data_IF_689241068978
#
_entry.id   IF_689241068978
#
_cell.length_a   1.000
_cell.length_b   1.000
_cell.length_c   1.000
_cell.angle_alpha   90.00
_cell.angle_beta   90.00
_cell.angle_gamma   90.00
#
_symmetry.space_group_name_H-M   'P 1'
#
loop_
_entity.id
_entity.type
_entity.pdbx_description
1 polymer ?
#
# COMPACT_ATOMS: atom_id res chain seq x y z
N UNK A 1 7.04 -4.68 79.32
CA UNK A 1 6.91 -3.43 78.36
C UNK A 1 8.36 -3.52 77.84
N UNK A 2 7.64 -2.74 76.69
CA UNK A 2 8.81 -2.85 74.99
C UNK A 2 9.27 -4.12 74.43
N UNK A 3 8.14 -4.01 73.26
CA UNK A 3 8.17 -3.63 71.98
C UNK A 3 8.97 -4.22 70.76
N UNK A 4 8.44 -4.99 70.08
CA UNK A 4 8.68 -5.51 68.67
C UNK A 4 9.88 -4.61 67.87
N UNK A 5 10.77 -5.59 67.58
CA UNK A 5 11.39 -5.24 65.95
C UNK A 5 11.21 -6.79 65.17
N UNK A 6 10.00 -6.79 63.98
CA UNK A 6 10.18 -7.94 63.24
C UNK A 6 11.39 -7.75 62.08
N UNK A 7 12.40 -8.08 61.69
CA UNK A 7 12.98 -7.80 60.62
C UNK A 7 12.34 -8.21 59.53
N UNK A 8 11.41 -7.87 58.60
CA UNK A 8 11.26 -8.37 57.46
C UNK A 8 12.19 -8.19 56.17
N UNK A 9 13.29 -8.88 55.78
CA UNK A 9 14.03 -8.35 54.68
C UNK A 9 13.11 -8.24 53.58
N UNK A 10 13.23 -7.21 52.71
CA UNK A 10 12.73 -6.94 51.65
C UNK A 10 13.74 -7.40 50.74
N UNK A 11 13.31 -8.57 49.91
CA UNK A 11 14.20 -8.87 48.46
C UNK A 11 13.31 -7.35 47.60
N UNK A 12 13.99 -6.44 47.51
CA UNK A 12 13.81 -5.99 46.31
C UNK A 12 13.58 -6.65 44.44
N UNK A 13 12.69 -7.06 44.48
CA UNK A 13 13.41 -7.63 43.21
C UNK A 13 12.92 -6.80 41.72
N UNK A 14 13.45 -5.84 41.73
CA UNK A 14 13.74 -4.99 40.30
C UNK A 14 13.11 -5.78 38.95
N UNK A 15 12.02 -5.75 38.94
CA UNK A 15 11.67 -5.62 37.75
C UNK A 15 12.29 -4.87 36.45
N UNK A 16 12.96 -4.89 36.07
CA UNK A 16 13.43 -4.32 34.91
C UNK A 16 12.61 -4.48 34.04
N UNK A 17 12.36 -3.63 33.66
CA UNK A 17 11.68 -3.89 32.04
C UNK A 17 12.66 -3.38 31.28
N UNK A 18 13.22 -4.80 30.62
CA UNK A 18 13.96 -4.66 29.32
C UNK A 18 12.53 -3.89 28.60
N UNK A 19 12.86 -2.69 27.91
CA UNK A 19 12.78 -1.71 26.98
C UNK A 19 13.06 -2.75 25.66
N UNK A 20 12.50 -3.79 24.81
CA UNK A 20 12.98 -4.22 23.96
C UNK A 20 12.89 -3.43 23.04
N UNK A 21 14.46 -3.04 22.27
CA UNK A 21 14.04 -1.95 21.40
C UNK A 21 13.00 -2.52 20.43
N UNK A 22 12.13 -1.33 19.84
CA UNK A 22 11.04 -1.93 18.81
C UNK A 22 11.63 -1.99 17.45
N UNK A 23 11.10 -3.50 17.07
CA UNK A 23 11.85 -3.73 15.97
C UNK A 23 12.22 -3.05 14.69
N UNK A 24 13.23 -3.38 14.36
CA UNK A 24 14.10 -2.60 13.02
C UNK A 24 12.96 -2.35 12.11
N UNK A 25 12.27 -1.80 11.43
CA UNK A 25 12.75 -0.78 10.50
C UNK A 25 13.00 -0.63 8.93
N UNK A 26 12.37 -0.01 8.05
CA UNK A 26 13.16 0.07 6.77
C UNK A 26 14.87 -0.55 6.84
N UNK A 27 14.95 -1.39 6.65
CA UNK A 27 16.80 -1.55 6.52
C UNK A 27 17.20 -1.91 4.91
N UNK A 28 18.04 -0.77 4.59
CA UNK A 28 18.34 -1.07 3.23
C UNK A 28 20.06 -2.09 3.37
N UNK A 29 20.25 -3.01 2.03
CA UNK A 29 21.14 -3.21 2.26
C UNK A 29 21.73 -2.75 0.15
N UNK A 30 22.74 -2.13 0.31
CA UNK A 30 23.62 -1.39 -0.70
C UNK A 30 23.96 -2.47 -1.63
N UNK A 31 23.66 -3.01 -2.84
CA UNK A 31 23.64 -3.61 -3.84
C UNK A 31 24.53 -2.75 -4.96
N UNK A 32 25.72 -3.37 -5.92
CA UNK A 32 25.89 -3.15 -7.29
C UNK A 32 25.56 -4.37 -8.24
N UNK A 33 25.12 -5.54 -7.58
CA UNK A 33 24.44 -6.67 -8.65
C UNK A 33 23.17 -5.97 -9.26
N UNK A 34 23.42 -6.16 -10.49
CA UNK A 34 21.71 -5.79 -11.18
C UNK A 34 21.39 -6.60 -11.08
N UNK A 35 21.64 -8.51 -10.73
CA UNK A 35 20.75 -9.60 -11.21
C UNK A 35 19.86 -9.62 -9.56
N UNK A 36 20.91 -9.43 -8.36
CA UNK A 36 20.07 -9.54 -7.25
C UNK A 36 19.25 -8.56 -7.23
N UNK A 37 19.35 -7.31 -7.47
CA UNK A 37 18.01 -6.29 -7.72
C UNK A 37 17.06 -6.54 -8.72
N UNK A 38 17.04 -7.14 -9.36
CA UNK A 38 16.06 -7.46 -10.15
C UNK A 38 14.99 -9.01 -9.81
N UNK A 39 15.84 -9.86 -9.38
CA UNK A 39 15.85 -10.72 -8.62
C UNK A 39 14.86 -10.61 -7.63
N UNK A 40 15.03 -9.39 -6.43
CA UNK A 40 14.26 -8.77 -5.27
C UNK A 40 13.16 -8.00 -5.88
N UNK A 41 12.90 -8.09 -6.97
CA UNK A 41 11.65 -6.60 -7.00
C UNK A 41 10.50 -8.29 -6.99
N UNK A 42 10.88 -9.51 -8.02
CA UNK A 42 10.20 -10.40 -8.33
C UNK A 42 9.05 -10.73 -6.97
N UNK A 43 7.56 -11.08 -7.36
CA UNK A 43 6.82 -11.50 -6.07
C UNK A 43 7.46 -13.18 -6.06
N UNK A 44 6.97 -13.70 -5.02
CA UNK A 44 7.22 -14.88 -4.60
C UNK A 44 6.92 -16.14 -5.65
N UNK A 45 7.11 -16.91 -6.26
CA UNK A 45 6.56 -17.84 -7.17
C UNK A 45 6.21 -17.32 -8.11
N UNK A 46 7.08 -16.21 -9.24
CA UNK A 46 6.63 -15.67 -10.06
C UNK A 46 6.69 -16.65 -11.32
N UNK A 47 5.84 -16.57 -12.49
CA UNK A 47 6.26 -17.24 -13.80
C UNK A 47 7.37 -16.18 -14.79
N UNK A 48 7.91 -15.35 -14.09
CA UNK A 48 8.45 -14.17 -15.11
C UNK A 48 10.11 -14.82 -15.22
N UNK A 49 10.57 -15.29 -15.60
CA UNK A 49 12.13 -15.06 -16.08
C UNK A 49 12.99 -13.97 -16.30
N UNK A 50 13.65 -13.91 -15.85
CA UNK A 50 14.96 -12.66 -15.96
C UNK A 50 15.65 -13.19 -16.58
N UNK A 51 15.95 -12.73 -18.22
CA UNK A 51 17.27 -12.99 -18.91
C UNK A 51 18.70 -12.09 -18.41
N UNK A 52 18.52 -11.14 -18.34
CA UNK A 52 19.72 -10.48 -17.67
C UNK A 52 18.74 -9.05 -17.18
N UNK A 53 19.89 -8.55 -16.55
CA UNK A 53 20.12 -6.92 -15.88
C UNK A 53 21.19 -6.14 -15.65
N UNK A 54 20.99 -5.22 -16.17
CA UNK A 54 22.08 -4.08 -15.79
C UNK A 54 21.97 -2.90 -15.45
N UNK A 55 23.02 -2.38 -14.40
CA UNK A 55 22.82 -1.63 -13.26
C UNK A 55 24.19 -0.31 -13.47
N UNK A 56 23.69 0.76 -14.01
CA UNK A 56 24.29 2.24 -14.09
C UNK A 56 24.30 2.95 -13.53
N UNK A 57 25.69 3.30 -12.60
CA UNK A 57 25.37 4.48 -11.94
C UNK A 57 26.43 5.31 -11.26
N UNK A 58 26.38 6.54 -10.59
CA UNK A 58 27.55 7.55 -10.71
C UNK A 58 28.31 7.09 -9.72
N UNK A 59 27.58 6.98 -8.70
CA UNK A 59 28.63 6.01 -7.57
C UNK A 59 28.19 5.41 -7.00
N UNK A 60 28.88 4.51 -6.03
CA UNK A 60 28.43 3.30 -5.42
C UNK A 60 27.36 3.94 -3.87
N UNK A 61 26.41 3.06 -3.73
CA UNK A 61 24.99 3.86 -2.76
C UNK A 61 24.51 4.01 -3.58
N UNK A 62 24.17 3.87 -4.58
CA UNK A 62 22.43 4.76 -5.30
C UNK A 62 21.66 3.72 -5.58
N UNK A 63 22.35 2.43 -5.46
CA UNK A 63 20.67 1.36 -5.36
C UNK A 63 21.31 0.44 -4.16
N UNK A 64 20.37 -0.47 -3.53
CA UNK A 64 20.52 -1.58 -2.76
C UNK A 64 18.88 -2.37 -2.53
N UNK A 65 18.65 -3.13 -1.89
CA UNK A 65 17.73 -3.74 -1.93
C UNK A 65 17.24 -3.39 -0.16
N UNK A 66 16.01 -3.11 0.32
CA UNK A 66 15.63 -3.54 1.46
C UNK A 66 14.56 -4.37 2.06
N UNK A 67 14.65 -4.44 3.41
CA UNK A 67 12.90 -4.88 3.63
C UNK A 67 12.32 -3.87 4.39
N UNK A 68 10.98 -4.05 4.80
CA UNK A 68 10.61 -3.53 5.84
C UNK A 68 9.34 -4.01 6.68
N UNK A 69 9.72 -4.60 7.74
CA UNK A 69 9.19 -4.51 8.97
C UNK A 69 8.27 -3.70 10.02
N UNK A 70 8.58 -2.41 9.91
CA UNK A 70 7.60 -1.36 10.15
C UNK A 70 6.67 -0.91 9.45
N UNK A 71 6.22 -1.30 7.55
CA UNK A 71 5.11 -0.90 7.50
C UNK A 71 5.23 0.21 6.70
N UNK A 72 6.87 1.07 6.99
CA UNK A 72 6.06 2.53 6.72
C UNK A 72 6.24 2.76 5.04
N UNK A 73 5.12 3.72 4.71
CA UNK A 73 4.53 3.96 3.42
C UNK A 73 3.42 2.89 2.91
N UNK A 74 2.96 1.81 3.36
CA UNK A 74 2.57 0.89 3.26
C UNK A 74 2.75 -0.03 2.02
N UNK A 75 4.37 -0.01 1.92
CA UNK A 75 5.34 -0.75 1.02
C UNK A 75 5.49 -2.43 1.80
N UNK A 76 4.91 -3.43 1.01
CA UNK A 76 5.34 -4.76 1.67
C UNK A 76 6.54 -5.08 2.50
N UNK A 77 6.56 -5.80 3.22
CA UNK A 77 7.30 -6.33 4.46
C UNK A 77 8.53 -6.58 4.10
N UNK A 78 8.44 -7.81 2.69
CA UNK A 78 9.75 -8.01 2.07
C UNK A 78 10.15 -7.03 1.33
N UNK A 79 9.62 -6.03 1.05
CA UNK A 79 10.38 -4.89 0.44
C UNK A 79 10.70 -5.02 -0.93
N UNK A 80 11.98 -4.74 -1.22
CA UNK A 80 12.21 -5.11 -2.75
C UNK A 80 13.67 -3.80 -3.28
N UNK A 81 13.59 -3.51 -3.94
CA UNK A 81 14.86 -2.23 -4.47
C UNK A 81 14.37 -1.33 -4.18
N UNK A 82 15.51 -0.42 -3.70
CA UNK A 82 15.71 1.37 -3.56
C UNK A 82 16.36 1.89 -4.74
N UNK A 83 16.26 2.73 -5.29
CA UNK A 83 17.28 3.59 -5.96
C UNK A 83 17.36 5.03 -5.52
N UNK A 84 18.48 5.50 -5.55
CA UNK A 84 18.79 6.58 -5.09
C UNK A 84 19.69 8.06 -5.93
N UNK A 85 18.82 9.01 -6.25
CA UNK A 85 20.30 9.82 -6.81
C UNK A 85 21.50 10.11 -5.81
N UNK A 86 21.20 9.73 -4.31
CA UNK A 86 22.15 9.78 -3.53
C UNK A 86 22.56 8.89 -2.77
N UNK A 87 22.54 8.58 -1.52
CA UNK A 87 23.03 7.61 -1.16
C UNK A 87 21.74 6.61 -0.79
N UNK A 88 21.06 5.56 -1.05
CA UNK A 88 20.52 4.89 -0.58
C UNK A 88 20.09 4.38 1.13
N UNK A 89 21.53 4.06 2.08
CA UNK A 89 21.30 4.18 3.12
C UNK A 89 20.79 5.40 4.06
N UNK A 90 20.63 6.81 3.23
CA UNK A 90 20.29 8.03 4.06
C UNK A 90 18.82 7.24 4.62
N UNK A 91 17.78 6.76 3.29
CA UNK A 91 16.63 6.51 3.46
C UNK A 91 16.08 5.49 4.16
N UNK A 92 16.92 4.86 4.88
CA UNK A 92 16.33 4.01 5.75
C UNK A 92 15.35 4.64 6.98
N UNK A 93 14.46 3.85 7.29
CA UNK A 93 13.34 4.22 8.32
C UNK A 93 13.92 4.68 9.68
N UNK A 94 13.39 6.06 10.08
CA UNK A 94 13.67 7.20 10.82
C UNK A 94 12.85 8.28 10.93
N UNK A 95 13.34 9.26 12.23
CA UNK A 95 12.85 10.40 11.92
C UNK A 95 13.43 11.10 11.13
N UNK A 96 13.00 12.04 9.47
CA UNK A 96 13.68 13.08 9.03
C UNK A 96 14.24 13.67 10.20
N UNK A 97 15.60 13.78 9.94
CA UNK A 97 16.40 14.75 11.16
C UNK A 97 17.04 15.82 10.57
N UNK A 98 17.36 16.38 9.10
CA UNK A 98 18.07 17.65 8.10
C UNK A 98 16.73 17.70 7.05
N UNK A 99 16.55 19.00 7.11
CA UNK A 99 15.88 19.64 5.67
C UNK A 99 16.39 19.67 4.66
N UNK A 100 16.89 18.56 4.29
CA UNK A 100 18.45 19.01 3.07
C UNK A 100 19.28 17.86 3.05
N UNK A 101 19.09 16.68 3.59
CA UNK A 101 19.89 15.43 3.00
C UNK A 101 20.80 15.72 1.32
N UNK A 102 22.17 15.00 1.23
CA UNK A 102 22.90 14.99 0.18
C UNK A 102 23.50 14.12 -0.12
N UNK A 103 23.62 13.54 -1.35
CA UNK A 103 25.09 12.18 -1.76
C UNK A 103 25.52 13.19 -2.68
N UNK A 104 25.54 14.04 -3.21
CA UNK A 104 26.45 13.99 -4.53
C UNK A 104 27.78 13.36 -5.23
N UNK A 105 27.16 12.91 -6.36
CA UNK A 105 28.43 12.93 -7.00
C UNK A 105 29.05 13.50 -8.20
N UNK A 106 28.20 14.43 -8.62
CA UNK A 106 28.63 15.64 -9.81
C UNK A 106 28.65 14.95 -10.96
N UNK A 107 28.00 13.74 -11.24
CA UNK A 107 28.48 13.17 -12.84
C UNK A 107 27.10 13.50 -13.43
N UNK A 108 27.74 14.17 -14.82
CA UNK A 108 26.12 14.44 -15.68
C UNK A 108 25.66 13.06 -16.30
N UNK A 109 23.94 13.32 -16.50
CA UNK A 109 23.43 12.35 -17.33
C UNK A 109 24.10 11.89 -19.11
N UNK A 110 23.99 10.94 -19.46
CA UNK A 110 24.26 10.74 -20.50
C UNK A 110 23.29 11.39 -21.89
N UNK A 111 23.49 11.27 -22.97
CA UNK A 111 22.36 12.44 -24.15
C UNK A 111 21.06 11.41 -24.03
N UNK A 112 21.29 9.96 -23.69
CA UNK A 112 20.30 8.82 -23.25
C UNK A 112 19.45 9.26 -22.11
N UNK A 113 20.10 9.24 -21.47
CA UNK A 113 19.52 9.62 -19.88
C UNK A 113 18.65 10.81 -20.06
N UNK A 114 19.13 12.10 -20.51
CA UNK A 114 18.65 13.15 -20.49
C UNK A 114 17.45 13.49 -21.53
N UNK A 115 17.33 12.69 -22.09
CA UNK A 115 16.31 11.88 -23.69
C UNK A 115 15.19 11.45 -22.44
N UNK A 116 15.80 10.68 -21.59
CA UNK A 116 14.08 9.61 -21.13
C UNK A 116 13.85 10.92 -19.89
N UNK A 117 15.03 11.39 -19.36
CA UNK A 117 14.08 12.56 -18.22
C UNK A 117 13.70 13.39 -18.15
N UNK A 118 14.15 14.49 -19.36
CA UNK A 118 13.35 15.69 -19.68
C UNK A 118 11.89 16.07 -20.04
N UNK A 119 11.71 14.64 -20.33
CA UNK A 119 10.02 14.73 -20.61
C UNK A 119 9.31 14.65 -19.34
N UNK A 120 10.16 14.44 -18.49
CA UNK A 120 9.32 13.91 -16.96
C UNK A 120 9.71 15.16 -15.85
N UNK A 121 10.88 15.84 -15.96
CA UNK A 121 10.94 17.01 -15.28
C UNK A 121 10.84 18.22 -15.23
N UNK A 122 11.20 18.45 -17.37
CA UNK A 122 11.11 19.62 -17.86
C UNK A 122 12.37 19.96 -17.66
N UNK A 123 13.11 19.55 -17.12
CA UNK A 123 14.66 20.21 -16.95
C UNK A 123 15.33 19.58 -18.33
N UNK A 124 16.45 20.47 -18.63
CA UNK A 124 17.40 19.75 -19.86
C UNK A 124 18.77 18.83 -19.14
N UNK A 125 18.84 19.16 -18.23
CA UNK A 125 20.15 18.50 -17.80
C UNK A 125 19.88 18.04 -16.61
N UNK A 126 20.43 16.76 -16.16
CA UNK A 126 20.48 15.87 -15.11
C UNK A 126 21.67 15.62 -14.60
N UNK A 127 21.72 15.24 -13.17
CA UNK A 127 23.20 14.53 -12.71
C UNK A 127 23.32 13.42 -11.76
N UNK A 128 23.90 12.68 -11.40
CA UNK A 128 23.90 11.72 -10.44
C UNK A 128 22.80 10.92 -10.84
N UNK A 129 22.49 9.82 -12.15
CA UNK A 129 21.52 9.06 -12.60
C UNK A 129 21.88 7.68 -12.09
N UNK A 130 20.93 7.27 -12.00
CA UNK A 130 20.61 5.75 -11.16
C UNK A 130 19.66 5.23 -12.63
N UNK A 131 20.48 4.00 -13.07
CA UNK A 131 19.55 3.24 -13.92
C UNK A 131 19.63 1.54 -13.54
N UNK A 132 18.63 1.34 -13.76
CA UNK A 132 18.54 -0.57 -13.25
C UNK A 132 17.73 -0.70 -15.33
N UNK A 133 17.93 -1.75 -15.94
CA UNK A 133 17.41 -2.54 -17.23
C UNK A 133 17.25 -3.56 -16.37
N UNK A 134 16.38 -4.36 -17.10
CA UNK A 134 15.80 -5.77 -16.46
C UNK A 134 14.98 -5.96 -17.99
N UNK A 135 16.06 -7.09 -18.69
CA UNK A 135 15.24 -8.27 -19.69
C UNK A 135 14.80 -9.29 -19.23
N UNK A 136 13.24 -9.66 -19.21
CA UNK A 136 12.36 -10.27 -18.62
C UNK A 136 11.37 -11.51 -19.65
N UNK A 137 11.38 -12.32 -19.73
CA UNK A 137 10.02 -13.34 -21.04
C UNK A 137 9.27 -13.81 -19.92
N UNK A 138 7.86 -13.28 -20.59
CA UNK A 138 6.63 -13.47 -20.18
C UNK A 138 6.24 -15.04 -20.54
N UNK A 139 6.12 -16.21 -20.26
CA UNK A 139 5.73 -17.46 -21.00
C UNK A 139 4.52 -17.39 -21.17
N UNK A 140 3.45 -16.50 -20.76
CA UNK A 140 1.95 -16.61 -20.99
C UNK A 140 1.89 -16.50 -22.42
N UNK A 141 0.54 -17.42 -23.08
CA UNK A 141 0.27 -17.46 -24.58
C UNK A 141 -0.72 -15.97 -24.77
N UNK A 142 -1.22 -15.30 -23.76
CA UNK A 142 -2.12 -14.11 -23.98
C UNK A 142 -1.46 -12.85 -23.37
N UNK A 143 -1.61 -11.81 -23.54
CA UNK A 143 -0.86 -10.48 -23.17
C UNK A 143 -1.56 -10.62 -21.43
N UNK A 144 0.01 -10.01 -20.75
CA UNK A 144 -0.89 -10.18 -19.50
C UNK A 144 -0.30 -8.56 -18.70
N UNK A 145 -0.32 -8.19 -17.47
CA UNK A 145 -0.50 -6.91 -16.97
C UNK A 145 0.79 -7.54 -15.86
N UNK A 146 1.65 -6.54 -15.46
CA UNK A 146 2.36 -6.72 -14.38
C UNK A 146 2.17 -5.81 -13.69
N UNK A 147 2.51 -5.91 -12.56
CA UNK A 147 1.90 -4.70 -11.67
C UNK A 147 3.31 -4.46 -10.48
N UNK A 148 3.58 -2.94 -10.56
CA UNK A 148 4.39 -2.57 -9.44
C UNK A 148 4.29 -1.72 -8.56
N UNK A 149 4.82 -2.10 -7.45
CA UNK A 149 4.52 -0.56 -6.50
C UNK A 149 5.58 0.11 -5.87
N UNK A 150 5.47 1.63 -5.93
CA UNK A 150 6.77 2.04 -5.76
C UNK A 150 6.27 3.50 -4.41
N UNK A 151 7.91 3.70 -4.07
CA UNK A 151 7.21 5.18 -2.97
C UNK A 151 8.37 6.15 -3.47
N UNK A 152 7.80 7.33 -3.88
CA UNK A 152 8.79 8.29 -4.38
C UNK A 152 8.89 9.86 -3.47
N UNK A 153 9.99 10.01 -3.32
CA UNK A 153 10.36 11.19 -2.11
C UNK A 153 11.77 11.92 -2.53
N UNK A 154 11.37 13.26 -2.43
CA UNK A 154 12.66 13.55 -2.60
C UNK A 154 12.74 14.76 -1.35
N UNK A 155 14.41 14.91 -1.20
CA UNK A 155 14.92 16.27 0.11
C UNK A 155 14.72 17.72 -0.59
N UNK A 156 13.87 17.51 -1.86
CA UNK A 156 13.78 19.15 -2.66
C UNK A 156 12.70 19.66 -2.48
N UNK A 157 11.62 19.11 -1.81
CA UNK A 157 10.24 19.14 -1.64
C UNK A 157 10.17 19.52 -0.19
N UNK A 158 9.44 20.92 -0.16
CA UNK A 158 8.96 21.61 -0.86
C UNK A 158 9.28 22.57 -1.82
N UNK A 159 10.49 23.03 -1.30
CA UNK A 159 11.14 24.57 -1.17
C UNK A 159 11.33 24.65 -2.78
N UNK A 160 11.51 23.29 -3.32
CA UNK A 160 11.75 23.97 -5.24
C UNK A 160 10.79 23.56 -6.49
N UNK A 161 9.46 23.29 -5.84
CA UNK A 161 7.83 22.65 -6.69
C UNK A 161 8.48 24.07 -7.48
N UNK A 162 8.09 23.81 -8.93
CA UNK A 162 7.84 24.74 -9.76
C UNK A 162 8.96 25.49 -10.40
N UNK A 163 10.08 25.11 -9.61
CA UNK A 163 11.51 25.80 -9.80
C UNK A 163 12.57 25.83 -11.51
N UNK A 164 13.80 25.93 -10.52
CA UNK A 164 15.06 25.39 -11.70
C UNK A 164 15.20 23.73 -11.43
N UNK A 165 15.21 23.23 -10.68
CA UNK A 165 15.08 21.92 -10.09
C UNK A 165 14.01 21.20 -9.41
N UNK A 166 14.00 19.67 -10.54
CA UNK A 166 12.70 19.26 -10.35
C UNK A 166 13.22 17.54 -10.02
N UNK A 167 13.78 17.18 -9.67
CA UNK A 167 13.82 15.68 -9.41
C UNK A 167 12.68 14.78 -10.10
N UNK A 168 12.72 13.25 -10.81
CA UNK A 168 11.86 12.87 -11.42
C UNK A 168 12.42 11.38 -11.35
N UNK A 169 11.65 10.47 -11.25
CA UNK A 169 11.64 9.08 -12.26
C UNK A 169 10.72 8.49 -13.02
N UNK A 170 11.66 7.71 -13.82
CA UNK A 170 11.02 7.23 -15.03
C UNK A 170 10.92 5.54 -15.14
N UNK A 171 10.12 4.80 -15.09
CA UNK A 171 9.90 3.55 -15.60
C UNK A 171 9.43 3.07 -16.61
N UNK A 172 9.95 2.71 -17.82
CA UNK A 172 10.10 2.58 -19.34
C UNK A 172 9.76 0.88 -19.58
N UNK A 173 8.39 0.83 -20.44
CA UNK A 173 8.40 -0.74 -20.91
C UNK A 173 8.86 -0.58 -22.25
N UNK A 174 9.46 -1.23 -22.79
CA UNK A 174 9.81 -1.44 -24.12
C UNK A 174 10.22 0.31 -24.79
N UNK A 175 10.71 0.78 -23.88
CA UNK A 175 11.53 2.10 -24.52
C UNK A 175 9.75 2.99 -24.04
N UNK A 176 8.62 3.21 -24.02
CA UNK A 176 7.84 3.40 -23.75
C UNK A 176 7.48 3.85 -21.96
N UNK A 177 7.55 5.11 -21.27
CA UNK A 177 6.99 5.48 -20.17
C UNK A 177 6.05 5.28 -19.69
N UNK A 178 5.88 4.43 -18.59
CA UNK A 178 4.47 3.87 -17.82
C UNK A 178 4.50 4.77 -16.34
N UNK A 179 5.65 5.19 -15.83
CA UNK A 179 5.88 5.86 -14.79
C UNK A 179 4.42 7.34 -14.93
N UNK A 180 3.69 7.29 -14.12
CA UNK A 180 2.79 8.70 -13.94
C UNK A 180 1.79 8.06 -12.91
N UNK A 181 1.22 9.16 -12.03
CA UNK A 181 0.48 8.93 -11.08
C UNK A 181 -1.07 10.02 -11.59
N UNK A 182 -2.62 9.48 -10.99
CA UNK A 182 -3.10 10.42 -11.52
C UNK A 182 -3.64 11.17 -9.67
N UNK A 183 -3.95 12.75 -10.12
CA UNK A 183 -3.86 13.37 -8.70
C UNK A 183 -4.89 13.35 -7.90
N UNK A 184 -4.78 13.49 -7.35
CA UNK A 184 -6.00 13.46 -6.48
C UNK A 184 -7.61 14.46 -6.24
N UNK A 185 -8.72 13.47 -6.54
CA UNK A 185 -9.38 13.49 -6.88
C UNK A 185 -10.12 13.41 -8.41
N UNK A 186 -8.96 13.01 -9.54
CA UNK A 186 -9.23 12.08 -10.67
C UNK A 186 -9.70 11.11 -10.32
N UNK A 187 -10.11 11.06 -11.73
CA UNK A 187 -11.19 9.62 -12.19
C UNK A 187 -10.39 8.84 -12.66
N UNK A 188 -10.34 7.59 -12.98
CA UNK A 188 -9.98 6.59 -13.88
C UNK A 188 -9.93 6.95 -15.47
N UNK A 189 -8.98 6.72 -15.86
CA UNK A 189 -8.90 7.48 -17.62
C UNK A 189 -8.37 8.65 -17.77
N UNK A 190 -8.53 9.20 -16.66
CA UNK A 190 -7.92 10.71 -16.86
C UNK A 190 -6.05 10.70 -17.23
N UNK A 191 -5.58 11.68 -17.72
CA UNK A 191 -4.39 12.12 -17.80
C UNK A 191 -2.90 12.09 -16.55
N UNK A 192 -2.19 10.81 -16.47
CA UNK A 192 -1.19 10.02 -15.48
C UNK A 192 -0.11 11.85 -15.66
N UNK A 193 0.07 12.48 -14.56
CA UNK A 193 0.67 13.11 -14.22
C UNK A 193 2.59 12.45 -13.89
N UNK A 194 3.75 12.84 -14.84
CA UNK A 194 4.95 12.32 -14.37
C UNK A 194 4.95 12.44 -12.80
N UNK A 195 5.93 11.34 -12.43
CA UNK A 195 6.28 11.27 -11.13
C UNK A 195 7.83 12.35 -10.91
N UNK A 196 7.46 13.45 -10.11
CA UNK A 196 8.30 14.15 -10.17
C UNK A 196 8.23 15.62 -8.69
N UNK A 197 8.81 16.22 -8.15
CA UNK A 197 8.42 16.72 -7.27
C UNK A 197 7.55 17.87 -7.44
N UNK A 198 7.48 18.14 -8.39
CA UNK A 198 6.07 19.13 -9.27
C UNK A 198 4.83 18.64 -8.87
N UNK A 199 4.64 17.15 -8.91
CA UNK A 199 3.17 17.15 -8.78
C UNK A 199 2.32 17.24 -7.46
N UNK A 200 1.10 17.65 -7.57
CA UNK A 200 0.33 18.70 -6.45
C UNK A 200 -0.05 17.96 -5.42
N UNK A 201 0.37 16.38 -5.40
CA UNK A 201 0.15 15.41 -4.16
C UNK A 201 1.19 14.89 -3.54
N UNK A 202 2.30 15.79 -3.37
CA UNK A 202 3.82 15.89 -2.56
C UNK A 202 3.05 16.18 -1.38
N UNK A 203 3.66 15.52 -0.08
CA UNK A 203 3.06 15.35 0.82
C UNK A 203 4.41 15.24 2.35
N UNK A 204 3.80 15.88 3.27
CA UNK A 204 4.80 15.92 4.08
C UNK A 204 4.72 14.42 4.93
N UNK A 205 4.86 13.31 4.55
CA UNK A 205 4.77 11.80 5.02
C UNK A 205 5.95 11.52 5.72
N UNK A 206 5.96 11.19 6.89
CA UNK A 206 7.62 11.11 8.12
C UNK A 206 7.67 9.11 7.71
N UNK A 207 8.65 9.02 8.08
CA UNK A 207 9.08 7.92 7.74
C UNK A 207 10.61 7.05 7.21
N UNK A 208 11.24 8.36 6.56
CA UNK A 208 12.21 8.50 6.23
C UNK A 208 13.02 9.65 6.41
N UNK A 209 13.94 9.88 6.08
CA UNK A 209 14.99 11.12 6.28
C UNK A 209 14.20 11.89 5.01
N UNK A 210 13.06 11.41 4.11
CA UNK A 210 12.69 12.26 3.23
C UNK A 210 12.23 13.27 3.35
N UNK A 211 12.07 15.05 3.07
CA UNK A 211 11.43 15.83 3.20
C UNK A 211 9.96 15.81 2.95
N UNK A 212 9.94 15.19 1.43
CA UNK A 212 8.39 14.69 0.95
C UNK A 212 8.15 13.73 0.18
N UNK A 213 7.25 13.28 0.39
CA UNK A 213 6.81 11.56 -0.66
C UNK A 213 5.66 12.04 -1.15
N UNK A 214 5.17 11.41 -2.40
CA UNK A 214 4.30 11.46 -3.51
C UNK A 214 3.13 10.63 -2.85
N UNK A 215 1.75 11.41 -2.48
CA UNK A 215 0.64 10.68 -2.00
C UNK A 215 -0.47 11.03 -2.67
N UNK A 216 -1.10 10.52 -4.07
CA UNK A 216 -2.25 10.62 -4.16
C UNK A 216 -3.16 10.29 -3.15
N UNK A 217 -4.00 10.92 -2.89
CA UNK A 217 -5.33 10.85 -1.88
C UNK A 217 -5.09 10.50 -1.13
N UNK A 218 -3.64 10.64 -0.51
CA UNK A 218 -2.86 10.88 1.09
C UNK A 218 -2.32 9.01 0.85
N UNK A 219 -2.00 8.26 -0.17
CA UNK A 219 -1.11 7.23 -0.09
C UNK A 219 0.10 7.11 -0.57
N UNK A 220 0.68 6.69 -0.32
CA UNK A 220 2.23 6.72 -0.53
C UNK A 220 2.58 6.01 -1.44
N UNK A 221 1.90 4.96 -1.76
CA UNK A 221 1.94 3.79 -2.20
C UNK A 221 1.29 4.00 -3.64
N UNK A 222 2.45 4.51 -4.86
CA UNK A 222 2.50 4.45 -5.79
C UNK A 222 2.12 2.95 -7.07
N UNK A 223 0.63 2.65 -7.96
CA UNK A 223 0.99 1.73 -8.58
C UNK A 223 1.56 1.85 -10.07
N UNK A 224 2.05 0.50 -10.69
CA UNK A 224 2.10 1.11 -12.07
C UNK A 224 1.72 -0.37 -12.23
N UNK A 225 0.97 -0.24 -13.50
CA UNK A 225 0.18 -1.52 -14.19
C UNK A 225 0.85 -1.35 -16.03
N UNK A 226 1.85 -2.66 -16.08
CA UNK A 226 2.77 -2.72 -17.12
C UNK A 226 1.76 -3.96 -17.81
N UNK A 227 1.48 -3.61 -19.58
CA UNK A 227 0.95 -3.84 -19.86
C UNK A 227 2.39 -4.82 -21.15
N UNK A 228 2.48 -6.26 -20.64
CA UNK A 228 3.33 -7.05 -21.36
C UNK A 228 2.89 -7.92 -22.03
N UNK A 229 3.83 -8.28 -23.41
CA UNK A 229 3.62 -8.61 -24.54
C UNK A 229 3.98 -10.48 -24.70
N UNK A 230 3.69 -11.28 -24.83
CA UNK A 230 4.16 -12.37 -25.10
C UNK A 230 6.10 -12.38 -25.45
N UNK A 231 6.58 -13.72 -24.52
CA UNK A 231 8.05 -13.09 -25.20
C UNK A 231 8.75 -12.16 -24.31
N UNK A 232 9.92 -11.67 -24.85
CA UNK A 232 10.93 -10.68 -24.15
C UNK A 232 10.26 -9.35 -24.73
N UNK A 233 10.37 -8.69 -22.95
CA UNK A 233 10.48 -7.59 -22.54
C UNK A 233 11.38 -6.89 -21.75
N UNK A 234 11.49 -5.40 -22.01
CA UNK A 234 12.44 -4.55 -20.92
C UNK A 234 11.81 -3.94 -20.63
N UNK A 235 12.18 -3.26 -18.83
CA UNK A 235 12.27 -2.47 -18.02
C UNK A 235 13.25 -1.69 -18.02
N UNK A 236 13.04 -0.11 -18.01
CA UNK A 236 14.22 0.28 -17.82
C UNK A 236 13.59 1.57 -16.42
N UNK A 237 14.88 1.53 -15.17
CA UNK A 237 14.01 2.51 -13.88
C UNK A 237 15.22 2.98 -14.31
N UNK A 238 15.07 4.59 -13.63
CA UNK A 238 15.82 5.81 -13.81
C UNK A 238 15.21 6.99 -12.83
N UNK A 239 16.34 7.32 -12.56
CA UNK A 239 16.01 8.14 -11.44
C UNK A 239 17.55 9.37 -11.78
N UNK A 240 17.60 10.89 -11.48
CA UNK A 240 18.74 11.86 -11.29
C UNK A 240 17.75 12.70 -10.64
N UNK A 241 19.19 13.81 -10.20
CA UNK A 241 18.59 15.02 -10.12
C UNK A 241 18.94 15.76 -11.60
N UNK A 242 17.71 17.01 -10.87
CA UNK A 242 17.49 17.64 -12.27
C UNK A 242 17.43 19.11 -12.34
N UNK A 243 18.51 19.78 -12.50
CA UNK A 243 19.38 21.22 -13.09
C UNK A 243 20.17 21.06 -11.81
N UNK A 244 20.46 20.58 -10.97
CA UNK A 244 21.48 20.32 -9.71
C UNK A 244 21.69 19.24 -9.59
N UNK A 245 22.56 19.04 -8.52
CA UNK A 245 23.24 17.45 -7.99
C UNK A 245 23.36 17.35 -6.77
N UNK A 246 22.34 18.62 -5.85
CA UNK A 246 22.93 18.97 -4.32
C UNK A 246 21.84 17.61 -3.51
N UNK A 247 20.60 18.23 -3.93
CA UNK A 247 19.55 17.43 -2.69
C UNK A 247 18.88 16.18 -3.41
N UNK A 248 18.77 15.08 -2.98
CA UNK A 248 18.26 13.76 -3.56
C UNK A 248 17.40 13.29 -3.62
N UNK A 249 17.11 12.31 -4.75
CA UNK A 249 15.69 11.71 -4.69
C UNK A 249 15.83 10.14 -4.75
N UNK A 250 14.47 9.69 -3.74
CA UNK A 250 14.63 8.22 -3.86
C UNK A 250 13.29 7.34 -4.52
N UNK A 251 13.31 6.32 -4.71
CA UNK A 251 12.40 5.41 -5.11
C UNK A 251 12.82 4.65 -4.16
N UNK A 252 11.45 3.40 -3.89
CA UNK A 252 11.64 2.76 -3.51
C UNK A 252 10.50 1.80 -4.15
N UNK A 253 10.81 0.15 -4.61
CA UNK A 253 10.18 0.05 -5.73
C UNK A 253 9.97 -1.71 -5.13
N UNK A 254 8.71 -2.59 -5.11
CA UNK A 254 8.73 -3.82 -4.83
C UNK A 254 7.38 -4.45 -6.00
N UNK A 255 7.29 -5.94 -5.54
CA UNK A 255 6.01 -6.28 -5.71
C UNK A 255 6.01 -6.73 -7.11
N UNK A 256 7.01 -6.70 -8.35
CA UNK A 256 7.00 -7.29 -9.49
C UNK A 256 6.14 -8.64 -9.94
N UNK A 257 5.12 -8.59 -10.38
CA UNK A 257 4.36 -9.91 -10.28
C UNK A 257 2.94 -9.84 -11.25
N UNK A 258 2.64 -10.83 -11.85
CA UNK A 258 1.50 -10.43 -12.50
C UNK A 258 0.12 -10.71 -11.65
N UNK A 259 -1.09 -9.50 -12.23
CA UNK A 259 -2.22 -8.73 -11.95
C UNK A 259 -2.86 -10.34 -11.18
N UNK A 260 -3.32 -10.35 -9.83
CA UNK A 260 -3.53 -11.48 -9.15
C UNK A 260 -2.94 -12.43 -8.70
N UNK A 261 -1.41 -12.58 -8.98
CA UNK A 261 -0.53 -14.05 -8.69
C UNK A 261 -0.30 -13.78 -7.11
N UNK A 262 -0.37 -12.73 -6.17
CA UNK A 262 -0.28 -12.90 -5.31
C UNK A 262 -0.91 -11.70 -4.39
N UNK A 263 -0.75 -11.49 -3.51
CA UNK A 263 -1.40 -10.89 -2.08
C UNK A 263 -0.69 -9.21 -2.62
N UNK A 264 0.85 -9.12 -2.96
CA UNK A 264 0.98 -7.84 -3.27
C UNK A 264 0.80 -7.50 -4.27
N UNK A 265 0.07 -7.95 -5.22
CA UNK A 265 -0.57 -7.71 -6.65
C UNK A 265 -2.07 -8.18 -6.96
N UNK A 266 -2.77 -7.70 -5.86
CA UNK A 266 -4.32 -8.04 -6.30
C UNK A 266 -4.69 -7.53 -7.37
N UNK A 267 -5.96 -7.62 -7.76
CA UNK A 267 -7.19 -7.56 -8.75
C UNK A 267 -7.58 -6.45 -7.80
N UNK A 268 -7.91 -5.14 -8.00
CA UNK A 268 -8.60 -4.01 -8.12
C UNK A 268 -10.08 -4.18 -8.65
N UNK A 269 -10.98 -3.84 -7.72
CA UNK A 269 -12.51 -3.52 -8.39
C UNK A 269 -12.39 -2.53 -9.70
N UNK A 270 -13.09 -2.60 -10.96
CA UNK A 270 -13.35 -1.99 -11.89
C UNK A 270 -13.36 -0.36 -11.80
N UNK A 271 -12.71 0.31 -12.07
CA UNK A 271 -12.85 2.03 -11.50
C UNK A 271 -13.60 2.15 -12.22
N UNK A 272 -14.18 1.89 -13.45
CA UNK A 272 -15.46 2.20 -14.07
C UNK A 272 -16.87 2.13 -13.27
N UNK A 273 -16.61 1.03 -12.74
CA UNK A 273 -17.91 0.63 -12.21
C UNK A 273 -17.78 -0.30 -11.08
N UNK A 274 -17.31 0.85 -9.86
CA UNK A 274 -16.39 0.03 -8.68
C UNK A 274 -17.54 -0.82 -7.91
N UNK A 275 -18.61 -0.51 -7.77
CA UNK A 275 -20.01 -1.17 -7.00
C UNK A 275 -20.88 -1.17 -7.66
N UNK A 276 -21.55 -2.36 -7.12
CA UNK A 276 -23.03 -2.62 -7.93
C UNK A 276 -24.63 -2.13 -6.80
N UNK A 277 -25.48 -2.56 -7.43
CA UNK A 277 -26.53 -1.29 -7.06
C UNK A 277 -26.56 -1.20 -4.94
N UNK A 278 -26.23 -2.27 -4.89
CA UNK A 278 -26.43 -2.81 -3.45
C UNK A 278 -25.12 -2.09 -3.14
N UNK A 279 -23.88 -1.45 -3.55
CA UNK A 279 -23.14 -1.28 -2.91
C UNK A 279 -21.55 -2.46 -2.44
N UNK A 280 -21.79 -3.45 -3.33
CA UNK A 280 -21.15 -4.67 -3.57
C UNK A 280 -20.18 -4.28 -4.07
N UNK A 281 -18.57 -4.18 -4.23
CA UNK A 281 -17.35 -4.55 -5.41
C UNK A 281 -17.27 -5.43 -6.25
N UNK A 282 -17.65 -5.54 -7.35
CA UNK A 282 -17.63 -6.14 -8.15
C UNK A 282 -16.45 -6.43 -9.13
N UNK A 283 -15.68 -7.54 -9.25
CA UNK A 283 -14.28 -7.99 -9.87
C UNK A 283 -14.46 -9.01 -11.00
N UNK A 284 -14.17 -8.97 -12.01
CA UNK A 284 -14.33 -9.72 -13.18
C UNK A 284 -12.78 -10.47 -13.46
N UNK A 285 -13.22 -11.35 -13.17
CA UNK A 285 -11.73 -12.31 -13.41
C UNK A 285 -11.31 -12.41 -14.54
N UNK A 286 -9.85 -13.11 -14.83
CA UNK A 286 -9.38 -14.13 -15.83
C UNK A 286 -9.77 -15.35 -15.73
N UNK A 287 -9.03 -15.99 -16.57
CA UNK A 287 -10.14 -17.49 -16.95
C UNK A 287 -8.72 -18.03 -15.65
N UNK A 288 -9.03 -18.82 -14.66
CA UNK A 288 -8.60 -19.11 -13.63
C UNK A 288 -8.56 -20.71 -13.59
N UNK A 289 -6.85 -21.19 -13.08
CA UNK A 289 -7.21 -22.78 -13.28
C UNK A 289 -7.55 -23.84 -12.24
N UNK A 290 -8.39 -24.49 -12.16
CA UNK A 290 -8.82 -25.34 -11.03
C UNK A 290 -7.94 -25.36 -9.63
N UNK A 291 -8.23 -24.78 -8.74
CA UNK A 291 -7.34 -24.91 -7.33
C UNK A 291 -5.98 -23.77 -7.52
N UNK A 292 -6.39 -22.92 -8.55
CA UNK A 292 -5.31 -21.78 -8.59
C UNK A 292 -5.85 -20.60 -7.72
N UNK A 293 -5.09 -20.28 -6.71
CA UNK A 293 -5.17 -19.05 -5.92
C UNK A 293 -5.35 -17.55 -6.85
N UNK A 294 -6.19 -17.10 -6.76
CA UNK A 294 -6.20 -15.79 -7.73
C UNK A 294 -6.52 -14.60 -6.25
N UNK A 295 -5.56 -13.52 -6.13
CA UNK A 295 -5.83 -12.27 -5.29
C UNK A 295 -6.67 -11.20 -5.33
N UNK A 296 -7.53 -10.71 -4.59
CA UNK A 296 -8.28 -9.92 -4.92
C UNK A 296 -8.29 -8.93 -3.28
N UNK A 297 -8.66 -7.32 -4.03
CA UNK A 297 -8.59 -6.69 -2.92
C UNK A 297 -9.45 -5.33 -3.08
N UNK A 298 -10.55 -5.40 -2.58
CA UNK A 298 -11.45 -4.38 -2.40
C UNK A 298 -11.31 -2.97 -1.48
N UNK A 299 -12.03 -1.84 -1.56
CA UNK A 299 -11.58 -0.63 -0.60
C UNK A 299 -12.02 -1.26 0.33
N UNK A 300 -11.24 -0.62 1.77
CA UNK A 300 -11.44 -1.27 2.77
C UNK A 300 -12.70 -0.74 4.20
N UNK A 301 -13.56 -2.38 4.30
CA UNK A 301 -14.16 -2.22 5.29
C UNK A 301 -14.22 -3.13 6.67
N UNK A 302 -15.07 -3.48 7.59
CA UNK A 302 -14.75 -4.48 8.41
C UNK A 302 -14.38 -5.87 8.27
N UNK A 303 -14.81 -6.05 7.05
CA UNK A 303 -15.27 -7.84 6.74
C UNK A 303 -16.12 -7.35 4.96
N UNK A 304 -16.13 -8.61 4.13
CA UNK A 304 -16.77 -8.64 3.31
C UNK A 304 -17.85 -9.70 3.11
N UNK A 305 -18.77 -9.91 2.56
CA UNK A 305 -19.28 -11.15 2.41
C UNK A 305 -19.20 -11.69 0.81
N UNK A 306 -18.94 -12.27 0.38
CA UNK A 306 -18.07 -13.16 -0.46
C UNK A 306 -19.50 -13.61 -1.70
N UNK A 307 -19.31 -13.27 -2.66
CA UNK A 307 -20.63 -14.02 -3.62
C UNK A 307 -19.69 -14.45 -4.84
N UNK A 308 -20.00 -15.19 -5.35
CA UNK A 308 -19.47 -16.09 -7.22
C UNK A 308 -20.47 -16.42 -7.91
N UNK A 309 -20.56 -16.20 -8.71
CA UNK A 309 -21.46 -17.56 -9.84
C UNK A 309 -20.80 -18.76 -10.26
N UNK A 310 -19.12 -18.82 -9.47
CA UNK A 310 -19.05 -20.23 -9.54
C UNK A 310 -18.83 -21.23 -8.38
N UNK A 311 -17.98 -21.64 -7.78
CA UNK A 311 -18.04 -22.02 -6.60
C UNK A 311 -16.73 -22.36 -6.03
N UNK A 312 -16.29 -21.19 -5.02
CA UNK A 312 -14.82 -21.68 -3.98
C UNK A 312 -14.70 -22.74 -3.52
N UNK A 313 -13.06 -22.92 -4.48
CA UNK A 313 -12.26 -24.46 -3.41
C UNK A 313 -11.46 -23.91 -1.75
N UNK A 314 -11.12 -22.82 -2.17
CA UNK A 314 -10.68 -22.37 -1.04
C UNK A 314 -10.53 -20.55 -0.56
N UNK A 315 -10.12 -20.53 0.84
CA UNK A 315 -10.27 -18.87 0.38
C UNK A 315 -8.72 -18.32 1.72
N UNK A 316 -8.04 -18.01 1.33
CA UNK A 316 -6.66 -17.58 2.07
C UNK A 316 -6.71 -15.86 2.92
N UNK A 317 -6.39 -16.14 4.08
CA UNK A 317 -6.54 -14.26 4.83
C UNK A 317 -5.33 -13.92 4.09
N UNK A 318 -5.26 -12.16 4.23
CA UNK A 318 -4.52 -11.52 4.24
C UNK A 318 -3.26 -12.26 5.13
N UNK A 319 -1.65 -12.32 4.80
CA UNK A 319 -0.91 -12.60 5.96
C UNK A 319 -0.57 -11.16 6.12
N UNK A 320 0.28 -11.40 7.61
CA UNK A 320 1.47 -10.18 7.93
C UNK A 320 2.32 -9.35 7.23
N UNK A 321 2.75 -9.83 6.22
CA UNK A 321 3.44 -9.21 5.36
C UNK A 321 2.38 -8.18 4.43
N UNK A 322 1.20 -8.60 4.45
CA UNK A 322 0.33 -7.38 3.81
C UNK A 322 -0.66 -6.60 4.59
N UNK A 323 -0.83 -7.07 5.47
CA UNK A 323 -1.92 -6.83 6.93
C UNK A 323 -1.56 -7.62 7.94
N UNK A 324 -0.98 -6.71 8.48
CA UNK A 324 -0.47 -6.74 9.91
C UNK A 324 -0.90 -6.93 11.00
N UNK A 325 -2.49 -7.85 10.88
CA UNK A 325 -3.30 -8.18 12.20
C UNK A 325 -2.65 -9.32 12.73
N UNK A 326 -2.33 -9.39 13.99
CA UNK A 326 -2.11 -10.32 14.35
C UNK A 326 -2.55 -11.16 15.35
N UNK A 327 -4.03 -10.94 15.13
CA UNK A 327 -5.31 -11.40 15.70
C UNK A 327 -6.39 -12.57 14.64
N UNK A 328 -6.05 -12.18 13.63
CA UNK A 328 -6.37 -12.84 12.58
C UNK A 328 -7.80 -12.53 11.97
N UNK A 329 -8.52 -13.82 11.77
CA UNK A 329 -9.74 -13.43 10.70
C UNK A 329 -10.43 -14.54 11.13
N UNK A 330 -12.16 -14.46 10.46
CA UNK A 330 -12.99 -15.11 11.10
C UNK A 330 -13.90 -15.46 9.69
N UNK A 331 -14.04 -16.39 9.13
CA UNK A 331 -14.48 -17.21 8.08
C UNK A 331 -16.45 -17.92 8.95
N UNK A 332 -17.02 -17.18 7.69
CA UNK A 332 -18.51 -17.59 8.17
C UNK A 332 -19.31 -18.26 7.11
N UNK A 333 -20.02 -19.72 6.86
CA UNK A 333 -20.91 -20.18 6.13
C UNK A 333 -21.32 -20.87 6.42
N UNK A 334 -22.42 -21.39 5.21
CA UNK A 334 -23.37 -22.28 5.93
C UNK A 334 -23.26 -23.60 5.23
N UNK A 335 -23.39 -24.24 5.88
CA UNK A 335 -23.12 -25.62 5.26
C UNK A 335 -24.22 -26.72 6.18
N UNK A 336 -25.38 -27.49 5.30
CA UNK A 336 -26.64 -28.11 5.68
C UNK A 336 -27.78 -27.19 6.38
N UNK A 337 -27.33 -26.01 6.08
CA UNK A 337 -28.35 -24.81 6.23
C UNK A 337 -27.69 -24.62 7.64
N UNK A 338 -26.57 -25.04 8.49
CA UNK A 338 -26.35 -24.60 9.96
C UNK A 338 -24.77 -23.75 9.33
N UNK A 339 -25.30 -22.47 10.21
CA UNK A 339 -23.90 -21.65 10.49
C UNK A 339 -22.55 -22.04 10.80
N UNK A 340 -21.51 -21.76 10.09
CA UNK A 340 -20.29 -22.47 10.28
C UNK A 340 -19.54 -21.09 10.68
N UNK A 341 -18.71 -20.82 11.91
CA UNK A 341 -17.94 -20.14 12.25
C UNK A 341 -16.27 -20.27 12.27
N UNK A 342 -15.14 -20.13 11.60
CA UNK A 342 -14.12 -20.77 12.50
C UNK A 342 -13.07 -19.56 11.93
N UNK A 343 -11.96 -19.82 13.06
CA UNK A 343 -11.07 -18.65 13.03
C UNK A 343 -9.72 -19.42 12.20
N UNK A 344 -9.38 -18.20 11.42
CA UNK A 344 -8.25 -18.34 10.67
C UNK A 344 -7.19 -17.18 10.91
N UNK A 345 -5.94 -17.86 10.99
CA UNK A 345 -4.47 -16.87 11.17
C UNK A 345 -4.14 -16.32 9.95
N UNK A 346 -3.61 -15.15 10.47
CA UNK A 346 -3.10 -14.69 9.31
C UNK A 346 -2.27 -15.35 8.10
N UNK A 347 -2.29 -15.14 6.75
CA UNK A 347 -1.64 -16.11 5.53
C UNK A 347 -2.43 -17.59 5.90
N UNK A 348 -3.22 -17.91 6.82
CA UNK A 348 -4.17 -19.42 6.94
C UNK A 348 -5.36 -19.66 5.28
N UNK A 349 -4.41 -20.05 5.05
CA UNK A 349 -5.98 -20.95 3.68
C UNK A 349 -6.96 -21.87 4.71
N UNK A 350 -8.38 -21.55 3.99
CA UNK A 350 -9.34 -22.73 4.25
C UNK A 350 -9.91 -23.22 3.24
N UNK A 351 -9.63 -24.53 2.99
CA UNK A 351 -10.08 -25.28 2.24
C UNK A 351 -11.49 -25.75 2.34
N UNK A 352 -12.82 -25.04 2.11
CA UNK A 352 -14.33 -26.04 1.84
C UNK A 352 -14.15 -27.70 1.68
N UNK A 353 -13.50 -27.45 0.11
CA UNK A 353 -13.79 -29.35 -0.34
C UNK A 353 -13.08 -30.59 0.52
N UNK A 354 -12.68 -30.39 1.50
CA UNK A 354 -11.93 -31.67 2.11
C UNK A 354 -13.56 -32.21 3.42
N UNK A 355 -13.58 -31.03 4.14
CA UNK A 355 -14.37 -31.18 5.52
C UNK A 355 -15.84 -30.59 4.76
N UNK A 356 -16.36 -29.77 3.81
CA UNK A 356 -17.72 -29.17 3.44
C UNK A 356 -17.33 -29.83 2.27
N UNK A 357 -19.00 -29.33 1.75
CA UNK A 357 -18.85 -28.71 0.43
C UNK A 357 -18.69 -27.49 -0.10
N UNK A 358 -18.17 -27.24 -1.26
CA UNK A 358 -17.44 -26.04 -1.96
C UNK A 358 -18.91 -24.99 -1.72
N UNK A 359 -18.76 -23.83 -1.71
CA UNK A 359 -19.55 -22.91 -1.48
C UNK A 359 -19.73 -21.85 -2.83
N UNK A 360 -20.63 -21.13 -2.58
CA UNK A 360 -20.80 -19.92 -3.57
C UNK A 360 -20.79 -18.72 -3.11
N UNK A 361 -20.97 -18.76 -1.43
CA UNK A 361 -21.04 -17.67 -0.64
C UNK A 361 -20.17 -17.76 0.79
N UNK A 362 -19.44 -16.50 1.13
CA UNK A 362 -19.24 -17.15 2.48
C UNK A 362 -18.64 -15.55 3.20
N UNK A 363 -18.68 -15.48 4.24
CA UNK A 363 -17.88 -14.03 4.69
C UNK A 363 -17.00 -13.90 5.39
N UNK A 364 -16.00 -13.02 5.06
CA UNK A 364 -14.66 -13.62 6.19
C UNK A 364 -14.78 -11.81 6.74
N UNK A 365 -14.64 -12.00 7.88
CA UNK A 365 -14.47 -10.86 9.08
C UNK A 365 -13.13 -10.81 9.58
N UNK A 366 -13.15 -9.65 10.93
CA UNK A 366 -12.02 -10.24 12.03
C UNK A 366 -10.65 -8.77 11.86
N UNK A 367 -11.11 -7.80 10.67
CA UNK A 367 -10.09 -6.95 10.26
C UNK A 367 -10.11 -6.39 11.84
N UNK A 368 -9.21 -6.11 11.95
CA UNK A 368 -8.71 -5.37 13.69
C UNK A 368 -8.75 -3.53 12.98
N UNK A 369 -10.06 -3.25 13.29
CA UNK A 369 -10.29 -1.60 13.21
C UNK A 369 -9.58 -0.41 14.07
N UNK A 370 -8.51 -1.24 14.61
CA UNK A 370 -7.76 -0.55 15.68
C UNK A 370 -6.12 -0.43 14.61
N UNK A 371 -6.59 -1.03 13.84
CA UNK A 371 -5.01 -0.65 12.47
C UNK A 371 -5.22 0.41 11.66
N UNK A 372 -6.11 1.34 11.74
CA UNK A 372 -6.59 2.56 10.94
C UNK A 372 -6.54 2.42 9.38
N UNK A 373 -6.23 1.04 9.02
CA UNK A 373 -6.22 0.65 7.56
C UNK A 373 -6.58 2.07 6.90
N UNK A 374 -6.24 2.35 6.25
CA UNK A 374 -6.31 3.51 4.89
C UNK A 374 -7.68 3.08 4.10
N UNK A 375 -8.74 3.36 4.40
CA UNK A 375 -9.81 2.83 3.04
C UNK A 375 -9.35 3.10 1.79
N UNK A 376 -8.49 4.21 1.38
CA UNK A 376 -8.22 4.60 -0.17
C UNK A 376 -6.70 3.73 0.02
N UNK A 377 -6.30 3.05 0.74
CA UNK A 377 -4.83 1.92 0.19
C UNK A 377 -5.63 1.04 -0.74
N UNK A 378 -5.66 0.38 -1.50
CA UNK A 378 -5.30 -1.05 -2.38
C UNK A 378 -4.48 -2.25 -1.96
N UNK A 379 -3.97 -2.80 -1.06
CA UNK A 379 -3.86 -3.40 -0.22
C UNK A 379 -4.09 -4.00 1.09
N UNK A 380 -5.25 -3.01 1.52
CA UNK A 380 -6.15 -2.89 2.75
C UNK A 380 -6.83 -4.27 2.98
N UNK A 381 -7.48 -5.03 2.44
CA UNK A 381 -7.79 -6.00 2.76
C UNK A 381 -7.94 -6.86 1.66
N UNK A 382 -7.04 -7.39 1.25
CA UNK A 382 -6.41 -8.30 0.26
C UNK A 382 -6.56 -9.73 0.49
N UNK A 383 -7.05 -10.90 -0.20
CA UNK A 383 -7.85 -11.96 -0.35
C UNK A 383 -7.75 -12.82 -1.57
N UNK A 384 -7.25 -13.85 -0.81
CA UNK A 384 -7.11 -14.97 -2.07
C UNK A 384 -8.02 -16.35 -2.05
N UNK A 385 -8.60 -16.70 -3.20
CA UNK A 385 -9.39 -17.07 -3.75
C UNK A 385 -9.18 -18.01 -4.59
N UNK A 386 -9.62 -19.12 -4.52
CA UNK A 386 -9.71 -20.04 -5.60
C UNK A 386 -10.68 -21.09 -5.81
N UNK A 387 -10.53 -21.72 -6.92
CA UNK A 387 -11.77 -22.48 -7.24
C UNK A 387 -12.10 -23.89 -7.90
N UNK A 388 -13.03 -24.40 -7.78
CA UNK A 388 -13.47 -25.71 -7.99
C UNK A 388 -13.05 -26.31 -9.30
N UNK A 389 -13.97 -25.30 -10.25
CA UNK A 389 -13.58 -25.65 -11.62
C UNK A 389 -12.36 -24.75 -12.35
N UNK A 390 -11.88 -24.56 -13.59
CA UNK A 390 -11.02 -24.05 -14.46
C UNK A 390 -12.12 -22.78 -15.09
N UNK A 391 -12.06 -21.74 -15.23
CA UNK A 391 -13.13 -20.89 -16.06
C UNK A 391 -12.78 -19.07 -15.56
N UNK A 392 -13.73 -18.52 -15.78
CA UNK A 392 -13.53 -16.77 -15.67
C UNK A 392 -14.64 -16.79 -14.74
N UNK A 393 -14.34 -15.95 -13.99
CA UNK A 393 -15.76 -15.95 -12.45
C UNK A 393 -16.09 -14.26 -12.08
N UNK A 394 -17.38 -14.66 -11.97
CA UNK A 394 -17.50 -12.90 -11.49
C UNK A 394 -17.03 -13.00 -9.57
N UNK A 395 -17.01 -11.82 -9.25
CA UNK A 395 -16.72 -11.93 -7.91
C UNK A 395 -17.39 -11.04 -7.11
N UNK A 396 -18.13 -10.91 -6.24
CA UNK A 396 -18.27 -9.85 -5.54
C UNK A 396 -18.32 -9.73 -4.09
N UNK A 397 -18.10 -8.67 -3.60
CA UNK A 397 -17.60 -8.32 -2.08
C UNK A 397 -19.03 -7.61 -1.82
N UNK A 398 -19.39 -7.23 -0.57
CA UNK A 398 -20.33 -6.96 0.02
C UNK A 398 -19.95 -6.20 1.25
N UNK A 399 -19.63 -4.97 1.54
CA UNK A 399 -18.91 -4.51 3.11
C UNK A 399 -19.73 -4.65 4.07
N UNK A 400 -19.29 -5.58 5.07
CA UNK A 400 -19.28 -5.52 6.41
C UNK A 400 -19.34 -4.27 7.13
N UNK A 401 -20.29 -3.14 7.24
CA UNK A 401 -20.28 -2.18 8.41
C UNK A 401 -20.08 -2.49 9.26
N UNK A 402 -19.21 -1.85 10.90
CA UNK A 402 -19.26 -1.97 11.74
C UNK A 402 -19.18 -0.25 12.03
N UNK A 403 -20.28 -0.18 12.75
CA UNK A 403 -19.88 1.50 13.42
C UNK A 403 -19.19 1.51 14.32
N UNK A 404 -18.01 2.12 14.07
CA UNK A 404 -17.48 2.77 15.25
C UNK A 404 -17.77 3.95 15.85
N UNK A 405 -18.32 3.91 17.19
CA UNK A 405 -19.17 5.33 17.36
C UNK A 405 -17.57 5.60 17.55
N UNK A 406 -17.37 7.62 17.19
CA UNK A 406 -16.16 8.25 17.46
C UNK A 406 -16.17 8.71 18.60
N UNK A 407 -15.27 8.29 19.70
CA UNK A 407 -14.71 8.79 20.55
C UNK A 407 -15.09 10.19 20.71
N UNK A 408 -15.18 11.07 19.59
CA UNK A 408 -15.33 12.19 19.61
C UNK A 408 -16.54 12.37 19.44
N UNK A 409 -17.49 11.67 19.98
CA UNK A 409 -19.27 12.38 20.40
C UNK A 409 -18.55 13.96 20.98
N UNK A 410 -18.69 15.11 20.16
CA UNK A 410 -19.02 16.02 20.97
C UNK A 410 -20.24 16.25 21.37
N UNK A 411 -20.47 16.42 22.72
CA UNK A 411 -21.95 16.08 24.07
C UNK A 411 -22.92 17.18 22.80
N UNK A 412 -23.52 16.63 22.90
CA UNK A 412 -24.71 17.47 21.43
C UNK A 412 -24.72 18.72 22.62
N UNK A 413 -24.98 19.79 22.24
CA UNK A 413 -24.99 21.27 22.86
C UNK A 413 -26.02 21.14 23.77
N UNK A 414 -26.09 21.64 24.32
CA UNK A 414 -27.02 21.69 25.02
C UNK A 414 -28.51 22.58 25.03
N UNK A 415 -27.83 23.66 23.95
CA UNK A 415 -28.88 24.74 23.14
C UNK A 415 -30.14 24.33 22.94
N UNK A 416 -30.14 23.15 21.89
CA UNK A 416 -31.31 22.86 21.67
C UNK A 416 -32.37 22.24 23.10
N UNK A 417 -31.83 22.19 24.25
CA UNK A 417 -33.12 21.93 25.17
C UNK A 417 -33.45 23.12 26.01
N UNK A 418 -32.71 24.18 25.45
CA UNK A 418 -32.80 25.49 26.10
C UNK A 418 -33.83 26.22 25.08
N UNK A 419 -33.71 25.56 23.85
CA UNK A 419 -35.13 26.26 23.12
C UNK A 419 -36.35 25.66 23.09
N UNK A 420 -36.14 24.67 23.66
CA UNK A 420 -38.08 23.94 24.26
C UNK A 420 -38.45 24.56 25.56
N UNK A 421 -37.55 24.78 26.35
CA UNK A 421 -38.22 25.39 27.70
C UNK A 421 -38.41 26.96 27.26
N UNK A 422 -38.14 27.77 26.45
CA UNK A 422 -38.34 29.28 26.83
C UNK A 422 -40.03 29.07 25.74
N UNK A 423 -40.15 28.17 24.47
CA UNK A 423 -41.11 28.29 24.21
C UNK A 423 -42.69 27.79 24.94
N UNK A 424 -42.67 26.79 26.01
CA UNK A 424 -43.10 26.01 26.66
C UNK A 424 -43.59 27.71 28.04
N UNK A 425 -42.42 28.06 28.18
CA UNK A 425 -43.05 29.51 29.47
C UNK A 425 -43.92 30.71 28.71
N UNK A 426 -43.92 30.50 27.37
CA UNK A 426 -44.48 31.83 26.55
C UNK A 426 -45.81 31.33 26.24
N UNK A 427 -45.86 29.90 26.21
CA UNK A 427 -47.36 29.17 25.48
C UNK A 427 -48.18 29.48 27.11
N UNK A 428 -47.68 28.95 28.34
CA UNK A 428 -48.19 28.51 29.81
C UNK A 428 -48.57 30.16 29.97
N UNK A 429 -48.35 31.18 30.07
CA UNK A 429 -48.60 32.69 30.67
C UNK A 429 -49.84 33.36 29.66
N UNK A 430 -50.26 32.61 28.64
CA UNK A 430 -51.82 33.20 28.26
C UNK A 430 -52.72 32.14 28.61
N UNK A 431 -52.51 31.31 29.66
CA UNK A 431 -53.75 30.21 29.73
C UNK A 431 -53.85 31.00 31.29
N UNK A 432 -53.41 31.45 32.20
CA UNK A 432 -53.61 31.53 33.68
C UNK A 432 -54.24 33.24 33.69
N UNK A 433 -54.12 33.55 33.22
CA UNK A 433 -55.17 35.14 33.21
C UNK A 433 -56.59 35.19 33.00
N UNK A 434 -57.05 33.76 32.70
CA UNK A 434 -58.93 33.78 32.87
C UNK A 434 -59.41 33.18 34.09
N UNK A 435 -59.00 32.82 35.39
CA UNK A 435 -58.87 32.42 36.05
C UNK A 435 -59.18 33.15 37.80
N UNK A 436 -58.85 34.50 37.49
CA UNK A 436 -59.42 35.51 38.23
C UNK A 436 -59.88 36.46 38.36
N UNK A 437 -61.16 37.29 38.39
CA UNK A 437 -61.88 38.19 38.44
C UNK A 437 -62.45 38.18 37.20
#
# INVERSE_FOLDING_TARGET
MNKKVLQASLVSLAIGTLYAPMASAIVITESFDAMELAESLLVPDSSIVINSATLSQSGLGQAGTFTNESGVYGIPSEGGVVLSSGLVKSYEDGPNTDSGFTGSFDTAATAEQNAMLTPLTGIQGHFDPVQLDISFTVNSVDPTTLTFFGVFGSEEWPEYVGGTVTDGFGLFLNGENIAGALPTGSSAGDPLLPINIDHPDMSDIRGTELDGVLAPNGNPQLRFDAPVQPGVNTFTFILADAGDSVLDTTIFLSSFGELGESEFVPILPDPSNPTDENGAFVFDLPEVQSGETIWIDPDVAAGYVYSTDGMFASVTAPSLASVNDPDGYVIEFLFEGVLQQIALAAGETFEFGINFDPVSTFTLSGINLDLGLDPTSPLAFVTGLSFVETGSFQVSQLPVTVFVPDNNSVPESPTLFMFGLVMAFWAGRKKLSAYYK
#
